data_IF_482444860170
#
_entry.id   IF_482444860170
#
_cell.length_a   1.000
_cell.length_b   1.000
_cell.length_c   1.000
_cell.angle_alpha   90.00
_cell.angle_beta   90.00
_cell.angle_gamma   90.00
#
_symmetry.space_group_name_H-M   'P 1'
#
loop_
_entity.id
_entity.type
_entity.pdbx_description
1 polymer ?
#
# COMPACT_ATOMS: atom_id res chain seq x y z
N UNK A 1 -12.94 -14.63 5.05
CA UNK A 1 -11.48 -14.13 5.67
C UNK A 1 -10.44 -15.37 4.86
N UNK A 2 -9.50 -15.17 4.14
CA UNK A 2 -8.39 -15.38 4.23
C UNK A 2 -7.93 -15.80 5.18
N UNK A 3 -7.16 -16.90 5.94
CA UNK A 3 -6.30 -17.26 6.94
C UNK A 3 -4.85 -16.77 6.55
N UNK A 4 -4.67 -15.59 6.20
CA UNK A 4 -3.26 -15.35 5.45
C UNK A 4 -2.57 -14.61 7.34
N UNK A 5 -1.19 -15.25 6.86
CA UNK A 5 -0.57 -14.96 8.54
C UNK A 5 0.31 -13.26 8.48
N UNK A 6 0.69 -12.78 9.27
CA UNK A 6 1.29 -11.36 9.11
C UNK A 6 2.60 -11.14 9.50
N UNK A 7 3.04 -10.63 8.65
CA UNK A 7 5.15 -10.36 8.72
C UNK A 7 5.00 -9.58 9.99
N UNK A 8 6.00 -9.03 10.52
CA UNK A 8 6.23 -8.19 11.78
C UNK A 8 7.40 -7.27 11.01
N UNK A 9 7.88 -6.71 11.69
CA UNK A 9 9.12 -5.57 10.76
C UNK A 9 10.45 -6.29 11.51
N UNK A 10 10.55 -6.87 12.22
CA UNK A 10 11.49 -7.43 12.61
C UNK A 10 11.94 -8.83 11.83
N UNK A 11 10.69 -9.56 11.61
CA UNK A 11 11.07 -10.55 10.54
C UNK A 11 11.39 -10.68 9.41
N UNK A 12 11.88 -8.82 9.05
CA UNK A 12 11.82 -8.40 7.52
C UNK A 12 13.45 -8.25 7.68
N UNK A 13 14.04 -8.89 6.71
CA UNK A 13 15.82 -8.54 6.48
C UNK A 13 16.06 -7.80 5.25
N UNK A 14 15.32 -7.52 4.57
CA UNK A 14 15.42 -6.04 4.12
C UNK A 14 14.56 -5.16 4.36
N UNK A 15 15.77 -4.07 4.63
CA UNK A 15 15.62 -2.78 5.60
C UNK A 15 14.77 -1.93 5.33
N UNK A 16 14.12 -1.79 3.46
CA UNK A 16 14.01 -0.66 2.75
C UNK A 16 12.65 -1.29 2.86
N UNK A 17 11.66 -2.84 3.05
CA UNK A 17 10.79 -3.20 3.51
C UNK A 17 10.05 -3.23 4.74
N UNK A 18 11.24 -2.90 5.69
CA UNK A 18 11.13 -2.89 7.24
C UNK A 18 10.47 -1.55 6.87
N UNK A 19 11.09 -0.58 7.20
CA UNK A 19 10.93 0.43 6.72
C UNK A 19 10.00 1.11 6.18
N UNK A 20 9.68 0.16 5.39
CA UNK A 20 7.97 0.78 4.90
C UNK A 20 6.95 -0.12 5.26
N UNK A 21 7.03 -1.37 6.15
CA UNK A 21 6.05 -1.56 6.97
C UNK A 21 5.92 -0.80 8.37
N UNK A 22 6.74 -0.31 8.76
CA UNK A 22 7.23 0.31 10.56
C UNK A 22 6.30 1.75 9.56
N UNK A 23 6.77 2.75 8.60
CA UNK A 23 5.44 4.01 8.26
C UNK A 23 4.32 3.21 7.79
N UNK A 24 3.77 2.69 7.44
CA UNK A 24 2.45 1.74 7.06
C UNK A 24 2.00 1.90 8.71
N UNK A 25 2.51 1.14 9.74
CA UNK A 25 1.60 0.91 10.83
C UNK A 25 2.20 2.12 11.64
N UNK A 26 3.13 3.04 11.45
CA UNK A 26 2.85 4.64 11.90
C UNK A 26 1.35 5.17 11.83
N UNK A 27 1.47 5.71 10.45
CA UNK A 27 0.65 6.23 9.61
C UNK A 27 -0.91 6.09 9.04
N UNK A 28 -1.04 4.87 9.59
CA UNK A 28 -2.13 4.08 9.18
C UNK A 28 -2.40 3.88 7.68
N UNK A 29 -1.39 4.01 7.01
CA UNK A 29 -1.81 3.84 5.38
C UNK A 29 -0.11 3.69 4.33
N UNK A 30 -0.18 3.19 3.63
CA UNK A 30 -1.77 2.20 3.24
C UNK A 30 -1.37 1.36 4.40
N UNK A 31 -2.66 0.63 4.27
CA UNK A 31 -3.16 -0.18 5.77
C UNK A 31 -2.25 -1.04 6.10
N UNK A 32 -1.95 -1.60 7.75
CA UNK A 32 -0.39 -2.10 8.54
C UNK A 32 -0.60 -3.52 7.92
N UNK A 33 -2.19 -4.04 8.08
CA UNK A 33 -2.30 -5.55 8.04
C UNK A 33 -2.05 -6.05 6.29
N UNK A 34 -2.30 -5.17 5.20
CA UNK A 34 -1.81 -5.28 3.83
C UNK A 34 -0.46 -5.42 3.23
N UNK A 35 -0.04 -4.15 3.74
CA UNK A 35 1.19 -4.28 4.00
C UNK A 35 2.16 -5.48 4.11
N UNK A 36 2.19 -5.59 5.94
CA UNK A 36 2.24 -7.46 6.01
C UNK A 36 2.07 -8.49 5.55
N UNK A 37 0.81 -8.21 4.89
CA UNK A 37 0.31 -9.23 4.32
C UNK A 37 1.54 -9.32 2.98
N UNK A 38 1.57 -8.68 2.05
CA UNK A 38 2.54 -8.29 1.15
C UNK A 38 3.83 -8.48 1.42
N UNK A 39 4.46 -8.46 2.80
CA UNK A 39 5.89 -8.53 3.03
C UNK A 39 6.51 -9.90 2.76
N UNK A 40 5.37 -11.03 2.77
CA UNK A 40 5.76 -12.38 2.23
C UNK A 40 6.08 -12.41 1.16
N UNK A 41 6.07 -11.41 0.25
CA UNK A 41 6.53 -11.45 -1.36
C UNK A 41 7.47 -10.16 -1.61
N UNK A 42 8.83 -9.88 -1.37
CA UNK A 42 9.22 -8.50 -1.24
C UNK A 42 9.42 -7.89 -2.71
N UNK A 43 9.24 -8.71 -3.74
CA UNK A 43 9.00 -7.50 -4.87
C UNK A 43 7.80 -7.36 -4.97
N UNK A 44 6.75 -8.18 -4.91
CA UNK A 44 5.11 -7.86 -4.42
C UNK A 44 4.74 -6.43 -3.65
N UNK A 45 5.49 -6.46 -2.47
CA UNK A 45 5.87 -5.22 -1.64
C UNK A 45 6.45 -3.84 -2.48
N UNK A 46 7.53 -4.10 -3.30
CA UNK A 46 8.15 -3.34 -3.91
C UNK A 46 7.95 -2.87 -4.95
N UNK A 47 7.03 -3.40 -5.85
CA UNK A 47 5.84 -3.29 -7.02
C UNK A 47 5.16 -2.29 -6.42
N UNK A 48 4.24 -3.05 -5.16
CA UNK A 48 3.04 -1.97 -5.24
C UNK A 48 3.65 -0.67 -4.59
N UNK A 49 4.57 -0.26 -3.30
CA UNK A 49 4.90 0.82 -2.65
C UNK A 49 5.44 1.66 -3.73
N UNK A 50 6.44 0.87 -4.66
CA UNK A 50 6.65 2.02 -5.48
C UNK A 50 5.85 2.86 -6.40
N UNK A 51 4.63 1.59 -6.91
CA UNK A 51 3.71 2.16 -7.75
C UNK A 51 2.77 3.09 -7.01
N UNK A 52 2.24 2.80 -5.67
CA UNK A 52 1.51 3.95 -5.13
C UNK A 52 2.31 5.34 -4.74
N UNK A 53 3.68 5.49 -4.54
CA UNK A 53 4.33 6.20 -4.53
C UNK A 53 4.44 7.03 -6.09
N UNK A 54 4.39 6.67 -7.00
CA UNK A 54 4.14 7.28 -8.09
C UNK A 54 2.95 7.77 -8.40
N UNK A 55 1.86 6.79 -7.98
CA UNK A 55 0.29 7.76 -8.42
C UNK A 55 0.01 8.98 -7.19
N UNK A 56 0.32 8.60 -6.07
CA UNK A 56 -0.40 9.17 -5.08
C UNK A 56 0.60 10.51 -4.15
N UNK A 57 2.28 10.26 -4.35
CA UNK A 57 2.60 10.92 -3.54
C UNK A 57 3.75 11.89 -4.45
N UNK A 58 4.10 12.01 -5.64
CA UNK A 58 4.79 12.69 -6.86
C UNK A 58 3.81 13.91 -6.42
N UNK A 59 3.94 14.79 -5.41
CA UNK A 59 3.20 15.95 -4.99
C UNK A 59 3.93 16.64 -6.48
N UNK A 60 4.70 16.70 -7.06
CA UNK A 60 4.72 17.84 -8.00
C UNK A 60 4.18 17.74 -9.61
N UNK A 61 3.23 16.34 -9.52
CA UNK A 61 2.80 15.84 -11.26
C UNK A 61 1.62 15.36 -10.65
N UNK A 62 0.64 15.68 -10.62
CA UNK A 62 -0.89 15.17 -10.59
C UNK A 62 -1.10 13.97 -11.56
N UNK A 63 -0.17 14.38 -12.95
CA UNK A 63 -0.83 13.13 -13.83
C UNK A 63 -1.40 13.92 -14.96
N UNK A 64 -2.85 13.08 -15.60
CA UNK A 64 -3.63 14.18 -16.21
C UNK A 64 -4.87 14.51 -15.42
N UNK A 65 -4.43 13.20 -14.30
CA UNK A 65 -5.81 14.23 -13.26
C UNK A 65 -5.27 14.47 -11.37
N UNK A 66 -6.12 15.20 -11.25
CA UNK A 66 -5.73 15.88 -9.41
C UNK A 66 -6.42 14.55 -8.69
N UNK A 67 -5.63 14.68 -7.52
CA UNK A 67 -5.43 13.64 -6.43
C UNK A 67 -6.71 13.39 -5.93
N UNK A 68 -7.53 14.05 -6.05
CA UNK A 68 -8.84 14.05 -5.15
C UNK A 68 -9.79 13.37 -5.80
N UNK A 69 -9.58 13.58 -7.98
CA UNK A 69 -10.21 12.48 -8.43
C UNK A 69 -9.51 10.81 -8.68
N UNK A 70 -8.62 10.66 -8.40
CA UNK A 70 -7.83 9.55 -7.87
C UNK A 70 -8.03 8.63 -7.04
N UNK A 71 -8.82 9.44 -6.05
CA UNK A 71 -8.78 8.70 -4.90
C UNK A 71 -10.65 8.68 -4.93
N UNK A 72 -11.50 9.55 -5.86
CA UNK A 72 -12.80 8.67 -6.32
C UNK A 72 -12.78 7.91 -6.99
N UNK A 73 -11.69 7.60 -8.28
CA UNK A 73 -11.92 6.73 -8.66
C UNK A 73 -11.51 5.06 -8.24
N UNK A 74 -10.27 5.90 -7.47
CA UNK A 74 -9.98 4.45 -6.21
C UNK A 74 -10.87 3.58 -5.62
N UNK A 75 -11.92 4.39 -4.98
CA UNK A 75 -12.94 4.56 -3.75
C UNK A 75 -14.16 3.84 -4.64
N UNK A 76 -14.79 4.24 -5.92
CA UNK A 76 -15.51 3.64 -7.02
C UNK A 76 -15.23 2.30 -7.57
N UNK A 77 -14.01 1.95 -7.64
CA UNK A 77 -13.73 0.69 -8.04
C UNK A 77 -13.43 -0.28 -7.18
N UNK A 78 -13.39 -0.13 -6.15
CA UNK A 78 -13.53 -0.68 -4.66
C UNK A 78 -14.87 -1.09 -4.60
N UNK A 79 -15.84 -0.30 -4.61
CA UNK A 79 -17.00 -0.12 -4.24
C UNK A 79 -17.78 -0.97 -5.36
N UNK A 80 -17.42 -0.76 -6.60
CA UNK A 80 -17.97 -1.89 -7.42
C UNK A 80 -17.64 -3.28 -7.07
N UNK A 81 -16.33 -3.62 -6.73
CA UNK A 81 -15.72 -4.81 -6.73
C UNK A 81 -16.31 -5.62 -5.06
N UNK A 82 -17.04 -4.82 -4.58
CA UNK A 82 -17.36 -5.40 -3.15
C UNK A 82 -16.20 -5.61 -2.56
N UNK A 83 -15.18 -4.23 -2.65
CA UNK A 83 -13.81 -4.77 -2.01
C UNK A 83 -14.10 -3.85 -0.39
N UNK A 84 -14.31 -4.49 0.42
CA UNK A 84 -14.27 -3.83 2.16
C UNK A 84 -13.31 -3.88 2.85
N UNK A 85 -12.09 -4.21 2.27
CA UNK A 85 -10.78 -3.63 2.32
C UNK A 85 -10.01 -2.21 1.99
#
# INVERSE_FOLDING_TARGET
>A
MAKISYVAPDEIDDPELRDWLEAAIEKGRPGPENQSIRAHQPDVMRAFTTTRKLLFDKNSEAGFVEHELKELVRTYIAYSLDCDY
#
